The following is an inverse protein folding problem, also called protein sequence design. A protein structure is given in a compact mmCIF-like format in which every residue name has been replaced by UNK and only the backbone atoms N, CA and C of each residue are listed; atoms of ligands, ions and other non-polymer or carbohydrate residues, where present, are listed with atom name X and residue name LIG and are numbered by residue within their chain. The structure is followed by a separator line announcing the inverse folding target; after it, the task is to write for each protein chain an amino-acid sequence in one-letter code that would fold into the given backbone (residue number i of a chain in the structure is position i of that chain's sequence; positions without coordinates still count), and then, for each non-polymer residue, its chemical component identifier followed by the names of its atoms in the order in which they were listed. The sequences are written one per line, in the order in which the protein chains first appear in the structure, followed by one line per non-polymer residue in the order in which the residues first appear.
data_IF_490749356900
#
_entry.id   IF_490749356900
#
_cell.length_a   1.000
_cell.length_b   1.000
_cell.length_c   1.000
_cell.angle_alpha   90.00
_cell.angle_beta   90.00
_cell.angle_gamma   90.00
#
_symmetry.space_group_name_H-M   'P 1'
#
loop_
_entity.id
_entity.type
_entity.pdbx_description
1 polymer ?
#
# COMPACT_ATOMS: atom_id res chain seq x y z
N UNK A 1 -36.95 16.89 -45.30
CA UNK A 1 -35.99 17.26 -44.10
C UNK A 1 -35.90 16.39 -42.88
N UNK A 2 -37.46 15.48 -43.10
CA UNK A 2 -37.47 14.62 -42.05
C UNK A 2 -36.28 13.66 -40.95
N UNK A 3 -35.27 13.20 -42.35
CA UNK A 3 -34.33 12.43 -42.73
C UNK A 3 -32.43 12.69 -41.35
N UNK A 4 -32.89 14.26 -41.00
CA UNK A 4 -31.88 15.14 -40.37
C UNK A 4 -32.34 14.84 -39.03
N UNK A 5 -33.66 14.93 -38.98
CA UNK A 5 -33.93 14.50 -37.42
C UNK A 5 -33.77 13.81 -36.50
N UNK A 6 -34.14 12.33 -37.38
CA UNK A 6 -33.74 11.04 -36.89
C UNK A 6 -32.07 10.65 -36.23
N UNK A 7 -31.13 11.41 -37.24
CA UNK A 7 -29.86 11.51 -37.34
C UNK A 7 -29.42 11.95 -36.12
N UNK A 8 -30.31 13.04 -35.62
CA UNK A 8 -29.72 13.75 -34.42
C UNK A 8 -29.95 12.96 -33.09
N UNK A 9 -31.14 12.45 -32.97
CA UNK A 9 -31.90 11.55 -32.16
C UNK A 9 -30.99 10.69 -31.52
N UNK A 10 -30.35 9.62 -32.56
CA UNK A 10 -29.51 8.37 -32.44
C UNK A 10 -28.45 8.87 -32.27
N UNK A 11 -27.72 9.73 -32.37
CA UNK A 11 -26.60 10.06 -31.84
C UNK A 11 -26.74 10.81 -30.51
N UNK A 12 -27.59 11.20 -29.94
CA UNK A 12 -27.52 11.72 -28.49
C UNK A 12 -27.95 10.17 -27.71
N UNK A 13 -28.58 9.43 -27.76
CA UNK A 13 -28.97 7.76 -27.44
C UNK A 13 -27.60 7.61 -27.38
N UNK A 14 -26.64 7.54 -28.44
CA UNK A 14 -25.34 6.66 -28.63
C UNK A 14 -24.36 7.32 -27.49
N UNK A 15 -24.63 8.78 -27.27
CA UNK A 15 -23.69 9.40 -26.28
C UNK A 15 -24.30 9.02 -25.15
N UNK A 16 -25.18 9.50 -24.92
CA UNK A 16 -25.97 8.82 -22.95
C UNK A 16 -25.68 7.66 -22.81
N UNK A 17 -25.56 6.55 -24.19
CA UNK A 17 -25.09 5.22 -23.00
C UNK A 17 -23.71 5.19 -23.00
N UNK A 18 -22.92 5.75 -23.89
CA UNK A 18 -21.32 5.46 -23.81
C UNK A 18 -21.23 6.25 -22.46
N UNK A 19 -21.96 7.56 -22.22
CA UNK A 19 -21.40 8.13 -20.70
C UNK A 19 -21.89 7.40 -19.92
N UNK A 20 -23.13 6.82 -20.23
CA UNK A 20 -23.34 5.70 -18.78
C UNK A 20 -22.52 4.75 -18.69
N UNK A 21 -22.01 4.13 -19.65
CA UNK A 21 -21.33 3.12 -19.43
C UNK A 21 -20.06 3.35 -18.68
N UNK A 22 -18.86 4.73 -19.47
CA UNK A 22 -17.94 5.14 -18.68
C UNK A 22 -18.24 5.36 -17.33
N UNK A 23 -19.35 5.96 -16.71
CA UNK A 23 -19.35 6.11 -15.09
C UNK A 23 -19.36 5.17 -14.12
N UNK A 24 -19.85 4.01 -14.84
CA UNK A 24 -20.04 2.76 -13.62
C UNK A 24 -19.14 1.83 -14.09
N UNK A 25 -18.52 1.83 -15.09
CA UNK A 25 -17.04 1.04 -15.38
C UNK A 25 -16.06 1.79 -14.71
N UNK A 26 -16.02 3.05 -14.49
CA UNK A 26 -15.36 3.99 -14.00
C UNK A 26 -14.39 3.34 -12.91
N UNK A 27 -15.77 3.57 -11.64
CA UNK A 27 -15.57 3.34 -9.82
C UNK A 27 -14.95 1.68 -9.89
N UNK A 28 -15.59 0.55 -11.21
CA UNK A 28 -14.96 -0.81 -11.13
C UNK A 28 -13.69 -0.98 -11.37
N UNK A 29 -12.86 -0.17 -12.41
CA UNK A 29 -11.64 -0.11 -12.73
C UNK A 29 -10.86 0.39 -11.30
N UNK A 30 -11.35 1.40 -11.11
CA UNK A 30 -10.42 2.37 -10.19
C UNK A 30 -10.33 1.57 -8.57
N UNK A 31 -11.27 0.54 -7.99
CA UNK A 31 -11.34 -0.44 -7.64
C UNK A 31 -10.28 -1.29 -7.74
N UNK A 32 -10.98 -2.18 -9.25
CA UNK A 32 -9.98 -3.35 -9.51
C UNK A 32 -8.85 -3.05 -9.41
N UNK A 33 -8.03 -1.56 -9.96
CA UNK A 33 -6.64 -1.04 -9.92
C UNK A 33 -5.79 -0.74 -8.55
N UNK A 34 -7.10 -0.53 -7.18
CA UNK A 34 -6.51 0.12 -5.84
C UNK A 34 -6.34 -1.67 -5.39
N UNK A 35 -7.31 -2.34 -5.71
CA UNK A 35 -7.39 -3.52 -4.68
C UNK A 35 -5.63 -4.65 -5.27
N UNK A 36 -5.10 -4.26 -6.62
CA UNK A 36 -4.70 -4.53 -7.26
C UNK A 36 -3.42 -4.53 -7.20
N UNK A 37 -2.97 -3.18 -6.31
CA UNK A 37 -1.82 -2.32 -6.55
C UNK A 37 -1.54 -2.80 -4.81
N UNK A 38 -3.10 -2.50 -3.83
CA UNK A 38 -2.88 -3.33 -2.19
C UNK A 38 -2.64 -5.01 -2.07
N UNK A 39 -2.81 -5.28 -3.11
CA UNK A 39 -2.00 -7.23 -2.95
C UNK A 39 -0.58 -7.09 -3.66
N UNK A 40 -0.33 -6.41 -4.05
CA UNK A 40 1.19 -6.15 -4.69
C UNK A 40 2.64 -5.62 -3.51
N UNK A 41 1.65 -4.59 -2.82
CA UNK A 41 2.15 -4.00 -1.59
C UNK A 41 2.26 -5.40 -0.53
N UNK A 42 0.88 -6.14 -0.27
CA UNK A 42 1.20 -6.96 0.61
C UNK A 42 1.88 -8.08 0.39
N UNK A 43 2.02 -8.60 -1.09
CA UNK A 43 3.04 -9.47 -1.07
C UNK A 43 4.35 -9.18 -1.41
N UNK A 44 4.80 -7.71 -1.64
CA UNK A 44 6.20 -7.66 -1.47
C UNK A 44 6.51 -7.54 -0.01
N UNK A 45 5.64 -6.95 1.07
CA UNK A 45 5.99 -6.59 2.01
C UNK A 45 6.00 -8.28 3.34
N UNK A 46 5.49 -8.95 2.68
CA UNK A 46 5.66 -10.75 3.50
C UNK A 46 6.61 -11.26 2.56
N UNK A 47 7.47 -11.08 1.43
CA UNK A 47 8.20 -11.20 1.06
C UNK A 47 9.70 -10.70 1.80
N UNK A 48 9.32 -9.59 2.08
CA UNK A 48 10.59 -8.69 3.14
C UNK A 48 10.69 -9.36 4.33
N UNK A 49 9.30 -9.87 5.15
CA UNK A 49 9.44 -10.34 6.34
C UNK A 49 9.92 -11.87 6.36
N UNK A 50 9.80 -12.66 5.25
CA UNK A 50 10.03 -13.88 5.13
C UNK A 50 11.54 -13.74 4.67
N UNK A 51 12.02 -12.48 3.94
CA UNK A 51 13.69 -12.75 4.19
C UNK A 51 14.41 -11.90 5.67
N UNK A 52 13.72 -11.47 6.07
CA UNK A 52 14.09 -10.82 7.40
C UNK A 52 13.90 -12.41 8.21
N UNK A 53 13.41 -12.79 8.51
CA UNK A 53 12.94 -14.35 9.44
C UNK A 53 13.89 -15.09 9.06
N UNK A 54 13.92 -15.27 7.93
CA UNK A 54 15.30 -16.28 6.80
C UNK A 54 16.89 -15.86 7.29
N UNK A 55 16.90 -14.57 7.28
CA UNK A 55 18.09 -13.76 7.44
C UNK A 55 18.48 -14.13 9.04
N UNK A 56 17.36 -13.88 10.31
CA UNK A 56 17.84 -14.40 11.36
C UNK A 56 18.24 -15.80 11.80
N UNK A 57 17.64 -16.74 11.03
CA UNK A 57 17.69 -18.12 11.28
C UNK A 57 18.58 -18.57 10.25
N UNK A 58 19.44 -18.13 9.53
CA UNK A 58 20.47 -18.76 8.59
C UNK A 58 21.43 -17.90 9.32
N UNK A 59 21.74 -16.73 10.08
CA UNK A 59 22.90 -16.69 10.72
C UNK A 59 22.92 -16.40 12.24
N UNK A 60 22.39 -16.56 12.78
CA UNK A 60 21.55 -17.01 14.25
C UNK A 60 22.28 -15.42 14.53
N UNK A 61 21.95 -13.90 13.84
CA UNK A 61 21.92 -13.22 14.52
C UNK A 61 20.76 -12.02 14.30
N UNK A 62 19.52 -11.43 14.92
CA UNK A 62 19.03 -10.64 14.70
C UNK A 62 19.15 -9.56 14.04
N UNK A 63 18.31 -9.70 13.10
CA UNK A 63 18.63 -8.31 12.50
C UNK A 63 17.86 -6.98 12.99
N UNK A 64 18.78 -5.92 12.73
CA UNK A 64 18.50 -5.05 13.96
C UNK A 64 17.81 -3.44 12.71
N UNK A 65 16.41 -2.95 12.90
CA UNK A 65 15.99 -1.68 11.79
C UNK A 65 17.10 -0.76 11.32
N UNK A 66 18.31 -0.33 11.93
CA UNK A 66 18.63 1.07 11.71
C UNK A 66 19.93 -0.53 10.39
N UNK A 67 20.49 -1.16 11.06
CA UNK A 67 21.05 -1.98 10.05
C UNK A 67 20.16 -2.13 8.53
N UNK A 68 19.19 -2.70 8.52
CA UNK A 68 18.23 -3.06 7.44
C UNK A 68 18.25 -1.15 6.78
N UNK A 69 17.96 -0.48 7.47
CA UNK A 69 18.00 0.86 6.67
C UNK A 69 18.85 1.30 6.33
N UNK A 70 20.03 1.66 7.26
CA UNK A 70 21.60 1.90 6.32
C UNK A 70 22.34 0.95 5.35
N UNK A 71 21.74 -0.36 5.14
CA UNK A 71 22.10 -1.21 3.99
C UNK A 71 21.47 -0.74 2.92
N UNK A 72 20.81 0.56 2.98
CA UNK A 72 20.50 1.09 1.50
C UNK A 72 18.50 0.07 1.77
N UNK A 73 18.01 0.10 2.54
CA UNK A 73 16.40 -0.32 2.88
C UNK A 73 16.39 -2.24 2.68
N UNK A 74 17.52 -2.28 3.21
CA UNK A 74 17.27 -4.53 2.46
C UNK A 74 18.03 -4.31 1.98
N UNK A 75 18.99 -3.91 1.88
CA UNK A 75 20.52 -4.37 0.70
C UNK A 75 21.38 -5.73 1.85
N UNK A 76 21.26 -5.45 3.14
CA UNK A 76 21.67 -6.58 3.60
C UNK A 76 20.78 -8.16 3.56
N UNK A 77 19.86 -7.57 2.91
CA UNK A 77 18.71 -9.02 2.40
C UNK A 77 18.95 -9.18 1.02
N UNK A 78 19.65 -8.50 0.43
CA UNK A 78 20.13 -8.94 -1.28
C UNK A 78 21.12 -8.79 -1.47
N UNK A 79 21.93 -9.72 -2.56
CA UNK A 79 21.18 -10.78 -3.38
C UNK A 79 20.53 -11.69 -2.55
N UNK A 80 21.43 -12.32 -0.85
CA UNK A 80 21.01 -13.52 -0.50
C UNK A 80 19.70 -14.51 0.04
N UNK A 81 18.67 -13.42 0.49
CA UNK A 81 17.50 -13.75 0.77
C UNK A 81 16.41 -12.93 -0.07
N UNK A 82 17.17 -11.82 -0.87
CA UNK A 82 16.05 -11.49 -1.85
C UNK A 82 16.50 -11.10 -3.20
N UNK A 83 16.22 -11.58 -4.04
CA UNK A 83 16.52 -11.77 -5.58
C UNK A 83 17.17 -10.07 -6.31
N UNK A 84 16.26 -9.10 -5.54
CA UNK A 84 16.65 -7.41 -5.30
C UNK A 84 15.29 -6.88 -4.00
N UNK A 85 15.89 -5.55 -4.17
CA UNK A 85 15.10 -4.84 -3.00
C UNK A 85 13.54 -4.66 -3.18
N UNK A 86 12.50 -5.31 -3.04
CA UNK A 86 11.40 -4.44 -3.54
C UNK A 86 11.04 -3.29 -3.30
N UNK A 87 10.37 -2.52 -4.22
CA UNK A 87 9.64 -1.34 -3.76
C UNK A 87 8.06 -1.03 -4.33
N UNK A 88 8.38 -0.21 -3.93
CA UNK A 88 6.44 0.30 -3.86
C UNK A 88 5.96 0.90 -5.01
N UNK A 89 4.85 -0.06 -5.65
CA UNK A 89 4.38 0.09 -7.16
C UNK A 89 3.73 1.94 -7.10
N UNK A 90 3.50 2.27 -5.87
CA UNK A 90 2.83 3.38 -5.89
C UNK A 90 3.82 4.75 -5.97
N UNK A 91 4.55 4.81 -4.96
CA UNK A 91 5.22 6.02 -4.76
C UNK A 91 7.07 5.76 -4.86
N UNK A 92 7.21 4.05 -5.26
CA UNK A 92 8.62 3.62 -5.82
C UNK A 92 9.81 3.67 -4.43
N UNK A 93 8.85 4.48 -3.18
CA UNK A 93 9.44 4.22 -2.43
C UNK A 93 10.14 2.90 -1.50
N UNK A 94 11.80 2.98 -1.40
CA UNK A 94 11.71 1.31 -0.43
C UNK A 94 10.78 0.95 0.95
N UNK A 95 10.80 -0.52 0.97
CA UNK A 95 10.34 -0.82 2.18
C UNK A 95 11.06 -0.39 3.57
N UNK A 96 10.55 0.50 4.10
CA UNK A 96 11.52 0.39 6.03
C UNK A 96 10.85 -0.45 6.82
N UNK A 97 11.98 -0.77 7.61
CA UNK A 97 12.42 -1.50 8.81
C UNK A 97 12.11 -0.76 10.40
N UNK A 98 11.60 -1.04 11.13
CA UNK A 98 11.42 -0.13 12.12
C UNK A 98 11.38 -1.20 13.74
N UNK A 99 11.29 -0.29 14.70
CA UNK A 99 11.64 -1.10 15.84
C UNK A 99 10.17 -1.17 16.43
N UNK A 100 9.95 -1.74 17.39
CA UNK A 100 8.73 -1.81 18.55
C UNK A 100 8.03 -0.17 19.13
N UNK A 101 8.94 0.87 18.65
CA UNK A 101 8.36 2.18 18.92
C UNK A 101 8.37 2.79 17.64
N UNK A 102 8.62 2.08 16.56
CA UNK A 102 8.22 3.03 15.26
C UNK A 102 9.59 3.50 14.83
N UNK A 103 10.56 3.62 15.18
CA UNK A 103 11.86 3.94 15.41
C UNK A 103 13.20 2.96 14.54
N UNK A 104 13.98 3.92 13.57
CA UNK A 104 14.92 2.68 12.56
C UNK A 104 15.99 2.79 14.09
N UNK A 105 16.18 2.11 14.89
CA UNK A 105 17.00 2.04 16.05
C UNK A 105 18.35 0.63 15.81
N UNK A 106 18.89 0.65 16.51
CA UNK A 106 19.70 -0.58 17.40
C UNK A 106 18.86 -1.74 17.55
N UNK A 107 17.65 -1.90 17.78
CA UNK A 107 17.06 -3.00 18.62
C UNK A 107 16.24 -3.83 17.00
N UNK A 108 15.96 -4.96 17.49
CA UNK A 108 15.20 -6.03 16.78
C UNK A 108 14.30 -5.28 15.92
N UNK A 109 14.03 -5.40 14.32
CA UNK A 109 12.88 -5.38 13.61
C UNK A 109 11.67 -5.63 14.24
N UNK A 110 10.98 -5.06 14.13
CA UNK A 110 9.23 -5.46 14.68
C UNK A 110 8.16 -5.40 13.37
N UNK A 111 8.50 -4.36 13.14
CA UNK A 111 7.33 -3.62 11.42
C UNK A 111 8.39 -3.16 10.64
N UNK A 112 7.86 -3.79 9.55
CA UNK A 112 7.82 -3.45 7.69
C UNK A 112 7.34 -2.45 7.47
N UNK A 113 7.55 -1.07 6.82
CA UNK A 113 6.32 -0.23 6.33
C UNK A 113 7.21 0.07 5.26
N UNK A 114 6.13 1.04 4.19
CA UNK A 114 6.11 1.23 3.13
C UNK A 114 4.99 3.02 2.84
N UNK A 115 5.97 4.30 2.42
CA UNK A 115 4.44 5.29 1.88
C UNK A 115 4.36 4.93 0.71
N UNK A 116 2.88 4.96 0.69
CA UNK A 116 1.99 4.70 -0.31
C UNK A 116 1.48 6.18 -0.97
N UNK A 117 1.94 6.91 -0.29
CA UNK A 117 1.54 8.43 -1.02
C UNK A 117 0.46 9.48 -0.03
N UNK A 118 -0.35 10.62 -0.73
CA UNK A 118 -0.91 11.18 -0.29
C UNK A 118 -2.27 11.19 -1.17
N UNK A 119 -3.50 12.11 -0.89
CA UNK A 119 -4.53 12.07 -1.78
C UNK A 119 -5.42 10.72 -1.77
N UNK A 120 -6.64 11.12 -2.64
CA UNK A 120 -7.62 9.84 -2.87
C UNK A 120 -7.30 8.86 -3.35
N UNK A 121 -6.09 8.19 -4.23
CA UNK A 121 -5.71 7.06 -4.64
C UNK A 121 -5.18 6.32 -3.19
N UNK A 122 -4.08 7.05 -3.07
CA UNK A 122 -3.09 6.55 -1.43
C UNK A 122 -4.20 6.10 -0.83
N UNK A 123 -5.27 6.85 -0.36
CA UNK A 123 -6.43 6.69 0.33
C UNK A 123 -7.07 5.19 0.06
N UNK A 124 -7.75 4.90 -1.23
CA UNK A 124 -8.13 3.87 -1.78
C UNK A 124 -7.36 2.45 -1.81
N UNK A 125 -6.18 3.00 -1.93
CA UNK A 125 -5.44 1.64 -1.78
C UNK A 125 -4.77 1.16 -0.24
N UNK A 126 -5.10 2.35 0.42
CA UNK A 126 -4.93 2.30 2.04
C UNK A 126 -6.17 0.98 2.59
N UNK A 127 -7.30 1.49 1.68
CA UNK A 127 -8.45 0.84 2.59
C UNK A 127 -8.44 -0.69 2.10
N UNK A 128 -7.68 -0.68 1.06
CA UNK A 128 -7.92 -2.03 0.33
C UNK A 128 -6.79 -2.86 0.82
N UNK A 129 -5.77 -2.50 1.64
CA UNK A 129 -5.22 -2.95 2.34
C UNK A 129 -5.51 -3.49 3.66
N UNK A 130 -6.28 -2.60 3.96
CA UNK A 130 -7.05 -2.78 5.32
C UNK A 130 -8.13 -4.00 5.27
N UNK A 131 -9.01 -4.01 4.10
CA UNK A 131 -10.02 -4.84 3.59
C UNK A 131 -9.36 -6.46 3.56
N UNK A 132 -8.01 -6.06 2.77
CA UNK A 132 -7.62 -7.68 2.57
C UNK A 132 -7.05 -8.21 3.92
N UNK A 133 -6.31 -7.22 4.78
CA UNK A 133 -5.61 -7.53 5.61
C UNK A 133 -6.70 -8.02 7.07
N UNK A 134 -8.29 -8.18 6.60
CA UNK A 134 -9.31 -8.46 7.07
C UNK A 134 -9.62 -7.59 8.55
N UNK A 135 -9.34 -6.27 8.20
CA UNK A 135 -9.63 -5.17 9.35
C UNK A 135 -11.35 -5.41 9.61
N UNK A 136 -12.36 -5.22 10.36
CA UNK A 136 -13.31 -5.09 10.86
C UNK A 136 -13.66 -3.76 10.38
N UNK A 137 -13.62 -2.47 10.17
CA UNK A 137 -13.58 -1.32 9.47
C UNK A 137 -12.65 -1.09 9.18
N UNK A 138 -12.06 -1.14 7.44
CA UNK A 138 -11.52 -0.56 6.92
C UNK A 138 -10.82 1.31 6.77
N UNK A 139 -12.11 1.85 7.09
CA UNK A 139 -12.31 3.14 7.14
C UNK A 139 -12.12 3.96 8.48
N UNK A 140 -11.68 2.85 9.14
CA UNK A 140 -10.41 3.28 10.50
C UNK A 140 -9.30 3.14 10.33
N UNK A 141 -8.32 2.48 9.23
CA UNK A 141 -7.33 2.79 8.73
C UNK A 141 -7.20 3.94 8.24
N UNK A 142 -8.09 4.64 7.60
CA UNK A 142 -7.42 5.99 7.36
C UNK A 142 -7.88 7.02 8.51
N UNK A 143 -7.89 6.72 9.54
CA UNK A 143 -7.93 7.97 10.92
C UNK A 143 -6.80 7.66 11.68
N UNK A 144 -6.41 6.30 11.96
CA UNK A 144 -5.41 5.69 12.94
C UNK A 144 -4.16 6.24 12.72
N UNK A 145 -3.47 6.58 13.52
CA UNK A 145 -1.91 6.73 13.17
C UNK A 145 -1.53 5.78 13.51
N UNK A 146 -0.15 6.18 13.36
CA UNK A 146 1.35 4.45 13.47
C UNK A 146 0.69 3.61 14.79
N UNK A 147 1.09 4.39 15.80
CA UNK A 147 0.40 3.77 17.13
C UNK A 147 -0.97 3.02 17.28
N UNK A 148 -1.96 3.85 16.97
CA UNK A 148 -3.17 3.12 17.35
C UNK A 148 -3.22 1.79 16.05
N UNK A 149 -2.81 2.20 14.99
CA UNK A 149 -2.40 1.11 14.35
C UNK A 149 -2.00 -0.15 14.38
N UNK A 150 -0.73 0.07 14.96
CA UNK A 150 0.23 -1.05 14.92
C UNK A 150 -0.33 -1.61 16.74
N UNK A 151 -1.11 -1.03 17.80
CA UNK A 151 -1.16 -1.70 18.67
C UNK A 151 -2.33 -1.96 18.48
N UNK A 152 -3.99 -1.87 17.95
CA UNK A 152 -5.26 -2.47 17.83
C UNK A 152 -4.80 -3.42 16.91
N UNK A 153 -4.02 -3.52 15.50
CA UNK A 153 -4.16 -4.51 14.90
C UNK A 153 -2.67 -4.41 14.54
N UNK A 154 -2.08 -5.69 15.33
CA UNK A 154 -0.70 -6.22 15.14
C UNK A 154 -0.46 -6.69 13.71
N UNK A 155 -1.01 -6.83 13.00
CA UNK A 155 -1.12 -7.63 11.48
C UNK A 155 -0.82 -6.43 10.43
N UNK A 156 -0.56 -7.10 9.65
CA UNK A 156 -0.52 -6.11 8.39
C UNK A 156 -1.59 -5.42 7.69
N UNK A 157 -1.79 -3.73 7.86
CA UNK A 157 -2.51 -2.98 7.37
C UNK A 157 -2.08 -1.81 6.95
N UNK A 158 -3.23 -0.76 7.33
CA UNK A 158 -2.43 0.62 6.61
C UNK A 158 -2.86 1.58 8.01
N UNK A 159 -1.89 2.50 8.08
CA UNK A 159 -1.97 3.59 9.00
C UNK A 159 -2.20 5.10 7.90
N UNK A 160 -2.82 6.07 8.40
CA UNK A 160 -2.89 7.53 8.07
C UNK A 160 -2.07 8.67 9.06
N UNK A 161 -0.74 8.62 8.69
CA UNK A 161 -0.03 9.66 9.22
C UNK A 161 -0.22 11.36 8.98
N UNK A 162 -0.78 11.95 9.95
CA UNK A 162 -0.69 13.62 9.81
C UNK A 162 0.09 14.05 10.82
N UNK A 163 1.26 14.74 9.63
CA UNK A 163 2.33 16.09 10.25
C UNK A 163 1.71 17.48 9.72
N UNK A 164 2.34 18.58 10.31
CA UNK A 164 2.03 19.75 9.87
C UNK A 164 2.47 19.74 8.72
N UNK A 165 3.22 18.91 7.92
CA UNK A 165 4.23 19.24 6.94
C UNK A 165 2.95 18.50 5.81
N UNK A 166 2.82 17.31 6.23
CA UNK A 166 2.08 16.17 5.17
C UNK A 166 1.42 15.31 5.46
N UNK A 167 0.33 15.23 4.81
CA UNK A 167 -0.92 13.71 5.24
C UNK A 167 -0.37 12.81 4.18
N UNK A 168 0.03 11.55 4.55
CA UNK A 168 0.41 10.33 3.85
C UNK A 168 -0.06 8.96 4.33
N UNK A 169 -0.59 8.23 3.65
CA UNK A 169 -0.52 6.92 4.04
C UNK A 169 0.47 5.74 4.04
N UNK A 170 0.38 5.19 4.84
CA UNK A 170 1.03 3.80 4.83
C UNK A 170 0.92 2.69 5.53
N UNK A 171 1.75 1.56 4.46
CA UNK A 171 1.82 0.76 4.80
C UNK A 171 2.32 -0.27 5.32
N UNK A 172 2.00 -1.37 6.81
CA UNK A 172 1.98 -1.52 7.78
C UNK A 172 1.97 -2.74 7.64
#
# INVERSE_FOLDING_TARGET
MSNVLIGIIGVILFIGLALAGALILGEDFMNASSSSRATAIISQMQQVTNAVNMHDLKTGRTLTSRTYNLSGYGGVLSPRFLKSVPRNPMSNNPYTAVDSFGSGTDTPIKFIYTHIGGGEEARQVCRAIAETAGWPNPDLALTYNWTQSTTNFPRMGCAYISDTEYDVYMAV
#
